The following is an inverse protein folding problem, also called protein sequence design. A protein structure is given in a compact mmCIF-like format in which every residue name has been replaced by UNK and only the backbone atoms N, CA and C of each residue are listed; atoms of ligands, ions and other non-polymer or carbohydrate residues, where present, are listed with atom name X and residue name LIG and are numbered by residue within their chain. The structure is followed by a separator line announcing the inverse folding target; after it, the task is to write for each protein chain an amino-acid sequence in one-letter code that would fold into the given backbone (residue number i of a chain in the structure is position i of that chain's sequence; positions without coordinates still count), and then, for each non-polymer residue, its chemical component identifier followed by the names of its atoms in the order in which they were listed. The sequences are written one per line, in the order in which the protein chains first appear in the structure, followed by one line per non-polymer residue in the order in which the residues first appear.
data_IF_813507131312
#
_entry.id   IF_813507131312
#
_cell.length_a   1.000
_cell.length_b   1.000
_cell.length_c   1.000
_cell.angle_alpha   90.00
_cell.angle_beta   90.00
_cell.angle_gamma   90.00
#
_symmetry.space_group_name_H-M   'P 1'
#
loop_
_entity.id
_entity.type
_entity.pdbx_description
1 polymer ?
#
# COMPACT_ATOMS: atom_id res chain seq x y z
N UNK A 1 -3.19 -16.77 3.80
CA UNK A 1 -4.39 -17.34 5.33
C UNK A 1 -3.34 -17.84 6.08
N UNK A 2 -2.87 -19.08 5.35
CA UNK A 2 -2.65 -20.32 6.50
C UNK A 2 -1.76 -19.86 8.09
N UNK A 3 -0.68 -18.72 7.42
CA UNK A 3 -0.06 -18.55 8.91
C UNK A 3 -0.99 -17.56 9.53
N UNK A 4 -1.90 -17.01 9.08
CA UNK A 4 -3.13 -16.27 10.33
C UNK A 4 -3.76 -17.15 11.18
N UNK A 5 -4.11 -17.97 10.30
CA UNK A 5 -4.82 -19.42 10.71
C UNK A 5 -3.86 -20.12 12.32
N UNK A 6 -2.73 -20.48 11.82
CA UNK A 6 -1.66 -21.08 12.50
C UNK A 6 -0.92 -19.58 13.88
N UNK A 7 -1.05 -18.14 13.25
CA UNK A 7 -0.86 -17.44 14.57
C UNK A 7 0.69 -17.44 14.25
N UNK A 8 1.38 -17.72 13.45
CA UNK A 8 3.21 -17.32 13.06
C UNK A 8 3.32 -17.96 11.61
N UNK A 9 4.64 -17.27 11.20
CA UNK A 9 5.42 -17.41 10.22
C UNK A 9 6.61 -17.74 10.63
N UNK A 10 7.22 -18.97 9.91
CA UNK A 10 8.80 -19.20 9.90
C UNK A 10 9.32 -18.34 8.86
N UNK A 11 10.47 -17.23 9.33
CA UNK A 11 11.22 -16.46 8.30
C UNK A 11 12.90 -17.28 8.47
N UNK A 12 13.17 -17.53 7.34
CA UNK A 12 14.91 -18.03 7.28
C UNK A 12 15.48 -16.84 6.95
N UNK A 13 16.61 -16.74 7.48
CA UNK A 13 17.61 -15.53 7.60
C UNK A 13 18.20 -15.58 6.14
N UNK A 14 18.10 -14.60 5.42
CA UNK A 14 18.90 -14.76 3.93
C UNK A 14 20.67 -15.17 3.91
N UNK A 15 20.82 -14.49 5.08
CA UNK A 15 22.54 -14.44 5.60
C UNK A 15 22.72 -15.98 5.79
N UNK A 16 21.56 -16.32 6.40
CA UNK A 16 22.57 -18.08 7.13
C UNK A 16 21.04 -18.48 7.32
N UNK A 17 20.80 -19.70 6.11
CA UNK A 17 19.62 -20.61 6.03
C UNK A 17 19.01 -21.53 6.85
N UNK A 18 20.29 -21.82 7.42
CA UNK A 18 19.98 -22.74 8.77
C UNK A 18 19.33 -22.35 9.95
N UNK A 19 19.65 -20.61 10.17
CA UNK A 19 18.78 -19.81 11.55
C UNK A 19 17.04 -19.56 10.54
N UNK A 20 16.20 -20.50 11.45
CA UNK A 20 14.80 -20.05 11.54
C UNK A 20 14.04 -19.21 12.66
N UNK A 21 13.87 -17.91 12.14
CA UNK A 21 13.23 -17.48 12.77
C UNK A 21 11.79 -17.42 13.32
N UNK A 22 10.89 -17.69 14.08
CA UNK A 22 9.77 -17.44 14.38
C UNK A 22 9.05 -16.26 14.79
N UNK A 23 8.46 -15.71 13.77
CA UNK A 23 7.78 -14.43 13.73
C UNK A 23 5.75 -15.02 14.25
N UNK A 24 5.34 -14.31 15.42
CA UNK A 24 4.47 -14.53 15.88
C UNK A 24 3.28 -13.36 15.23
N UNK A 25 2.01 -14.20 15.03
CA UNK A 25 0.91 -13.30 13.79
C UNK A 25 -0.24 -13.27 14.52
N UNK A 26 0.07 -13.16 15.88
CA UNK A 26 -1.10 -12.67 16.54
C UNK A 26 -1.57 -11.73 17.11
N UNK A 27 -2.86 -11.14 17.24
CA UNK A 27 -3.26 -9.72 17.32
C UNK A 27 -2.56 -8.75 18.66
N UNK A 28 -2.53 -9.42 19.23
CA UNK A 28 -1.82 -9.15 20.85
C UNK A 28 -0.24 -8.90 20.90
N UNK A 29 0.30 -9.55 19.51
CA UNK A 29 1.91 -9.68 19.79
C UNK A 29 2.50 -8.96 18.46
N UNK A 30 1.40 -8.33 17.32
CA UNK A 30 1.46 -7.32 16.26
C UNK A 30 0.64 -5.94 16.27
N UNK A 31 1.45 -5.21 16.70
CA UNK A 31 1.02 -3.62 16.64
C UNK A 31 0.35 -3.00 15.21
N UNK A 32 0.99 -3.63 14.05
CA UNK A 32 0.40 -3.32 13.28
C UNK A 32 0.87 -4.72 11.61
N UNK A 33 -0.21 -5.28 11.59
CA UNK A 33 -0.49 -6.93 10.62
C UNK A 33 -0.09 -6.27 9.29
N UNK A 34 -0.52 -5.66 8.42
CA UNK A 34 -0.38 -5.66 7.46
C UNK A 34 -0.22 -4.27 6.59
N UNK A 35 0.90 -3.54 6.21
CA UNK A 35 1.18 -2.61 5.08
C UNK A 35 0.79 -3.30 3.74
N UNK A 36 -0.36 -2.98 3.37
CA UNK A 36 -0.96 -3.34 1.59
C UNK A 36 -0.31 -2.10 0.68
N UNK A 37 0.94 -2.69 -0.02
CA UNK A 37 1.22 -1.65 -1.33
C UNK A 37 0.47 -2.27 -2.66
N UNK A 38 -0.67 -1.91 -2.87
CA UNK A 38 -1.68 -2.24 -4.15
C UNK A 38 -2.26 -1.09 -4.59
N UNK A 39 -2.16 -1.10 -5.69
CA UNK A 39 -2.75 -0.21 -6.60
C UNK A 39 -4.38 -0.54 -7.22
N UNK A 40 -5.07 -2.25 -6.41
CA UNK A 40 -6.37 -2.35 -6.59
C UNK A 40 -6.57 -4.06 -5.67
N UNK A 41 -7.06 -2.95 -4.78
CA UNK A 41 -7.87 -3.62 -3.84
C UNK A 41 -8.85 -4.92 -3.52
N UNK A 42 -9.77 -4.98 -4.80
CA UNK A 42 -10.53 -5.75 -5.27
C UNK A 42 -10.34 -7.19 -4.77
N UNK A 43 -9.51 -7.85 -5.15
CA UNK A 43 -9.14 -9.16 -4.58
C UNK A 43 -8.94 -9.56 -3.33
N UNK A 44 -8.51 -8.21 -2.72
CA UNK A 44 -7.84 -8.24 -0.93
C UNK A 44 -9.75 -7.83 -0.30
N UNK A 45 -10.40 -7.56 -0.87
CA UNK A 45 -11.50 -6.72 -0.11
C UNK A 45 -11.84 -7.90 0.91
N UNK A 46 -12.30 -9.40 0.29
CA UNK A 46 -12.83 -10.18 1.45
C UNK A 46 -11.84 -10.67 2.38
N UNK A 47 -10.54 -10.87 2.08
CA UNK A 47 -9.76 -10.93 2.97
C UNK A 47 -9.47 -9.57 4.20
N UNK A 48 -9.97 -8.69 4.35
CA UNK A 48 -10.09 -7.77 4.80
C UNK A 48 -11.50 -7.91 6.30
N UNK A 49 -12.20 -7.84 5.29
CA UNK A 49 -13.15 -8.17 6.41
C UNK A 49 -13.21 -9.35 7.20
N UNK A 50 -12.38 -10.67 7.24
CA UNK A 50 -11.82 -11.62 8.03
C UNK A 50 -10.58 -10.97 8.85
N UNK A 51 -9.93 -9.94 8.58
CA UNK A 51 -9.00 -9.47 9.37
C UNK A 51 -9.52 -8.57 10.62
N UNK A 52 -10.71 -8.10 9.69
CA UNK A 52 -11.24 -7.07 10.86
C UNK A 52 -11.89 -8.05 11.77
N UNK A 53 -12.67 -8.59 11.77
CA UNK A 53 -13.25 -9.62 12.29
C UNK A 53 -11.78 -10.58 13.48
N UNK A 54 -11.12 -10.97 12.97
CA UNK A 54 -10.26 -11.19 13.76
C UNK A 54 -9.74 -10.03 14.88
N UNK A 55 -9.73 -9.14 14.66
CA UNK A 55 -9.27 -7.96 15.35
C UNK A 55 -7.60 -7.03 14.56
N UNK A 56 -7.59 -7.78 13.52
CA UNK A 56 -6.15 -7.20 13.40
C UNK A 56 -5.93 -5.46 12.69
N UNK A 57 -5.37 -5.02 12.93
CA UNK A 57 -4.85 -3.50 12.56
C UNK A 57 -4.31 -3.53 11.16
N UNK A 58 -4.62 -3.05 10.07
CA UNK A 58 -3.53 -2.89 8.81
C UNK A 58 -3.63 -1.39 8.01
N UNK A 59 -3.05 -1.00 7.31
CA UNK A 59 -2.98 0.28 6.77
C UNK A 59 -2.79 -0.14 5.45
N UNK A 60 -3.37 0.64 4.48
CA UNK A 60 -2.78 0.89 2.56
C UNK A 60 -1.93 1.99 2.81
N UNK A 61 -0.63 1.88 2.27
CA UNK A 61 -0.15 2.84 1.10
C UNK A 61 -0.38 2.60 -0.05
N UNK A 62 -1.29 3.30 -0.63
CA UNK A 62 -1.01 4.17 -1.50
C UNK A 62 -0.36 5.10 -2.33
N UNK A 63 0.72 4.81 -2.82
CA UNK A 63 1.74 5.52 -3.92
C UNK A 63 1.17 6.35 -5.52
N UNK A 64 0.99 7.15 -5.16
CA UNK A 64 0.31 8.15 -6.07
C UNK A 64 1.34 8.92 -6.49
N UNK A 65 1.68 9.20 -7.59
CA UNK A 65 3.11 9.93 -8.23
C UNK A 65 2.45 10.40 -9.47
N UNK A 66 3.04 11.63 -10.12
CA UNK A 66 2.52 12.37 -11.46
C UNK A 66 3.42 11.78 -12.81
N UNK A 67 4.00 10.72 -12.49
CA UNK A 67 4.68 9.97 -14.09
C UNK A 67 3.57 9.71 -15.43
N UNK A 68 4.18 9.57 -16.07
CA UNK A 68 3.68 8.98 -17.24
C UNK A 68 3.92 7.59 -17.59
N UNK A 69 3.23 7.11 -18.16
CA UNK A 69 3.19 5.97 -18.91
C UNK A 69 4.56 4.98 -18.88
N UNK A 70 5.73 5.69 -19.39
CA UNK A 70 6.97 5.66 -20.01
C UNK A 70 7.76 5.00 -18.56
N UNK A 71 7.26 5.71 -17.72
CA UNK A 71 7.81 5.42 -16.07
C UNK A 71 6.88 4.21 -15.51
N UNK A 72 5.52 4.29 -15.74
CA UNK A 72 4.44 3.52 -14.72
C UNK A 72 3.54 3.17 -15.48
N UNK A 73 4.05 2.05 -16.56
CA UNK A 73 3.25 1.24 -17.66
C UNK A 73 2.03 0.50 -17.08
N UNK A 74 1.26 -0.11 -15.57
CA UNK A 74 0.75 -0.42 -15.27
C UNK A 74 -0.01 0.13 -14.78
N UNK A 75 -0.18 1.65 -14.78
CA UNK A 75 -1.24 2.62 -13.96
C UNK A 75 -1.95 3.70 -14.81
N UNK A 76 -2.98 3.77 -14.27
CA UNK A 76 -4.46 4.91 -15.25
C UNK A 76 -3.74 5.57 -15.58
N UNK A 77 -4.18 5.98 -17.15
CA UNK A 77 -3.34 7.11 -17.80
C UNK A 77 -4.11 8.06 -17.20
N UNK A 78 -5.25 8.60 -16.87
CA UNK A 78 -5.60 9.73 -15.97
C UNK A 78 -5.21 9.96 -14.48
N UNK A 79 -4.47 11.16 -14.02
CA UNK A 79 -4.69 11.58 -12.44
C UNK A 79 -5.86 11.34 -11.85
N UNK A 80 -6.97 11.99 -12.77
CA UNK A 80 -8.32 11.63 -12.29
C UNK A 80 -8.46 10.18 -12.04
N UNK A 81 -8.53 9.39 -12.84
CA UNK A 81 -8.75 7.73 -12.48
C UNK A 81 -8.34 7.73 -11.42
N UNK A 82 -6.95 7.68 -11.10
CA UNK A 82 -6.04 7.06 -9.67
C UNK A 82 -6.70 7.82 -8.69
N UNK A 83 -7.23 9.27 -8.63
CA UNK A 83 -7.54 9.86 -7.58
C UNK A 83 -9.07 8.95 -7.09
N UNK A 84 -10.03 8.60 -8.04
CA UNK A 84 -11.18 8.32 -7.72
C UNK A 84 -10.55 6.89 -7.29
N UNK A 85 -9.85 5.73 -8.04
CA UNK A 85 -9.89 4.91 -7.35
C UNK A 85 -9.63 4.97 -5.72
N UNK A 86 -8.11 6.09 -5.36
CA UNK A 86 -7.81 5.78 -4.25
C UNK A 86 -8.78 6.68 -3.59
N UNK A 87 -10.05 7.20 -3.91
CA UNK A 87 -10.98 8.16 -3.08
C UNK A 87 -12.49 6.69 -2.99
N UNK A 88 -12.37 6.27 -3.90
CA UNK A 88 -13.09 5.09 -3.39
C UNK A 88 -12.60 3.84 -2.13
N UNK A 89 -11.68 3.40 -2.23
CA UNK A 89 -10.83 2.75 -1.49
C UNK A 89 -10.87 3.55 -0.39
N UNK A 90 -10.26 4.70 -0.20
CA UNK A 90 -10.36 5.32 1.86
C UNK A 90 -12.22 4.84 1.66
N UNK A 91 -12.90 5.91 1.10
CA UNK A 91 -14.03 5.49 1.54
C UNK A 91 -14.79 4.08 1.78
N UNK A 92 -14.14 3.06 0.75
CA UNK A 92 -14.79 1.45 1.31
C UNK A 92 -13.92 1.28 2.71
N UNK A 93 -12.50 1.50 2.93
CA UNK A 93 -11.84 0.94 3.96
C UNK A 93 -11.80 1.62 4.73
N UNK A 94 -12.42 2.76 5.49
CA UNK A 94 -11.86 4.04 6.31
C UNK A 94 -10.87 4.59 6.48
N UNK A 95 -11.02 6.12 6.03
CA UNK A 95 -10.29 7.29 5.45
C UNK A 95 -8.85 7.00 6.63
N UNK A 96 -8.42 6.57 7.68
CA UNK A 96 -7.60 6.64 9.13
C UNK A 96 -7.11 5.27 8.21
N UNK A 97 -7.05 4.41 7.52
CA UNK A 97 -6.43 2.96 6.90
C UNK A 97 -5.78 3.08 5.31
N UNK A 98 -5.55 4.91 5.06
CA UNK A 98 -5.23 4.46 3.80
C UNK A 98 -4.04 5.80 4.06
N UNK A 99 -2.23 5.77 3.64
CA UNK A 99 -1.69 6.84 3.43
C UNK A 99 -0.92 6.78 2.09
N UNK A 100 -0.95 8.36 1.67
CA UNK A 100 -0.92 8.47 0.43
C UNK A 100 0.51 8.67 0.51
N UNK A 101 1.48 8.38 -0.08
CA UNK A 101 2.60 8.25 -0.67
C UNK A 101 3.10 8.80 -1.82
N UNK A 102 4.20 9.98 -1.88
CA UNK A 102 4.21 10.62 -3.26
C UNK A 102 6.04 10.17 -3.95
N UNK A 103 6.08 9.15 -3.98
CA UNK A 103 7.67 8.46 -3.92
C UNK A 103 7.69 7.18 -4.96
N UNK A 104 9.04 7.07 -6.12
CA UNK A 104 9.63 7.92 -6.08
C UNK A 104 9.39 9.42 -6.08
N UNK A 105 10.54 10.46 -6.28
CA UNK A 105 10.74 11.48 -6.68
C UNK A 105 12.21 11.02 -7.57
N UNK A 106 11.61 11.29 -8.84
CA UNK A 106 12.90 11.28 -9.94
C UNK A 106 12.51 12.79 -10.89
N UNK A 107 14.12 13.36 -10.73
CA UNK A 107 14.09 14.17 -11.06
C UNK A 107 14.75 14.17 -12.78
N UNK A 108 14.36 14.72 -13.72
CA UNK A 108 14.98 14.81 -15.04
C UNK A 108 14.59 15.70 -15.74
N UNK A 109 15.06 15.86 -17.00
CA UNK A 109 14.71 17.18 -18.21
C UNK A 109 12.54 17.26 -18.12
N UNK A 110 12.82 16.05 -18.03
CA UNK A 110 11.11 16.07 -18.28
C UNK A 110 10.32 15.86 -17.14
N UNK A 111 10.62 15.55 -15.76
CA UNK A 111 10.41 15.78 -14.68
C UNK A 111 11.21 16.57 -13.94
N UNK A 112 10.80 17.79 -13.72
CA UNK A 112 11.10 19.00 -13.34
C UNK A 112 10.83 19.02 -11.54
N UNK A 113 11.50 20.17 -10.72
CA UNK A 113 10.74 20.12 -9.54
C UNK A 113 9.74 20.79 -9.67
N UNK A 114 9.34 22.53 -10.63
CA UNK A 114 7.95 22.58 -10.48
C UNK A 114 6.76 21.72 -11.13
N UNK A 115 7.61 21.06 -12.11
CA UNK A 115 6.01 19.83 -12.14
C UNK A 115 5.67 19.01 -10.95
N UNK A 116 6.48 18.41 -10.59
CA UNK A 116 6.27 17.85 -8.91
C UNK A 116 5.69 18.79 -8.19
N UNK A 117 5.95 19.82 -8.35
CA UNK A 117 5.37 20.97 -7.21
C UNK A 117 3.42 20.95 -7.63
N UNK A 118 3.32 21.33 -8.90
CA UNK A 118 2.46 21.28 -9.43
C UNK A 118 1.47 20.67 -9.42
N UNK A 119 1.83 19.18 -9.59
CA UNK A 119 1.28 18.20 -9.42
C UNK A 119 0.87 17.52 -8.23
N UNK A 120 1.53 17.49 -7.15
CA UNK A 120 1.58 17.29 -5.55
C UNK A 120 0.29 18.15 -5.31
N UNK A 121 0.52 19.47 -5.66
CA UNK A 121 -0.89 20.42 -5.65
C UNK A 121 -1.61 19.90 -5.88
N UNK A 122 -2.30 19.74 -6.98
CA UNK A 122 -3.32 19.25 -7.73
C UNK A 122 -4.04 17.85 -6.80
N UNK A 123 -3.11 17.30 -6.62
CA UNK A 123 -3.32 15.79 -5.58
C UNK A 123 -3.80 15.87 -4.54
N UNK A 124 -3.37 17.18 -3.41
CA UNK A 124 -3.20 17.30 -2.28
C UNK A 124 -4.81 18.46 -1.72
N UNK A 125 -5.17 19.01 -3.43
CA UNK A 125 -6.57 19.90 -3.21
C UNK A 125 -7.89 18.86 -3.69
N UNK A 126 -7.73 17.46 -3.95
CA UNK A 126 -8.31 16.32 -4.54
C UNK A 126 -9.17 15.71 -3.71
#
# INVERSE_FOLDING_TARGET
MNGIRRGYVDSINPFNRKYVSRVSLKPKDVTCFVVFWTKNETPMLDYLQVLNQLGYTYYFQFTLTAYEQAVEQAVPRKLTELIETFTHLSNRTSKNKVVWRYDPILLTDTYTLEYHYRYFKELANS
#
